data_IF_043199357968
#
_entry.id   IF_043199357968
#
_cell.length_a   1.000
_cell.length_b   1.000
_cell.length_c   1.000
_cell.angle_alpha   90.00
_cell.angle_beta   90.00
_cell.angle_gamma   90.00
#
_symmetry.space_group_name_H-M   'P 1'
#
loop_
_entity.id
_entity.type
_entity.pdbx_description
1 polymer ?
#
# COMPACT_ATOMS: atom_id res chain seq x y z
N UNK A 1 12.88 -78.84 -15.45
CA UNK A 1 12.17 -79.17 -16.85
C UNK A 1 11.03 -78.36 -17.22
N UNK A 2 11.02 -77.07 -17.59
CA UNK A 2 10.27 -77.21 -18.94
C UNK A 2 8.99 -77.28 -18.99
N UNK A 3 8.30 -76.02 -18.84
CA UNK A 3 7.76 -75.58 -20.34
C UNK A 3 6.85 -73.98 -19.59
N UNK A 4 6.77 -72.88 -20.60
CA UNK A 4 6.49 -71.33 -20.37
C UNK A 4 5.40 -71.30 -21.02
N UNK A 5 4.43 -70.59 -21.68
CA UNK A 5 3.55 -70.04 -22.34
C UNK A 5 2.11 -69.87 -22.50
N UNK A 6 1.03 -69.17 -22.40
CA UNK A 6 1.29 -67.92 -23.02
C UNK A 6 0.68 -66.46 -22.52
N UNK A 7 1.03 -65.78 -22.94
CA UNK A 7 0.07 -64.15 -22.73
C UNK A 7 -1.04 -63.52 -23.08
N UNK A 8 -1.91 -63.29 -22.61
CA UNK A 8 -3.05 -62.06 -22.53
C UNK A 8 -3.96 -61.85 -21.69
N UNK A 9 -3.79 -60.66 -21.12
CA UNK A 9 -4.29 -59.14 -21.46
C UNK A 9 -5.70 -59.41 -21.27
N UNK A 10 -5.97 -57.69 -20.47
CA UNK A 10 -7.01 -57.07 -20.18
C UNK A 10 -8.85 -57.51 -19.75
N UNK A 11 -9.63 -56.40 -19.54
CA UNK A 11 -10.01 -55.52 -18.54
C UNK A 11 -11.23 -55.23 -17.98
N UNK A 12 -11.73 -55.01 -16.90
CA UNK A 12 -13.30 -54.30 -16.71
C UNK A 12 -13.68 -54.66 -15.76
N UNK A 13 -14.06 -54.88 -14.83
CA UNK A 13 -15.02 -55.04 -13.86
C UNK A 13 -15.92 -53.89 -14.22
N UNK A 14 -16.80 -53.84 -13.59
CA UNK A 14 -18.09 -52.69 -13.64
C UNK A 14 -19.09 -52.81 -12.98
N UNK A 15 -18.85 -52.04 -11.52
CA UNK A 15 -20.22 -51.25 -10.71
C UNK A 15 -21.17 -52.70 -9.63
N UNK A 16 -20.93 -52.05 -8.67
CA UNK A 16 -21.98 -52.05 -7.59
C UNK A 16 -22.95 -50.99 -7.49
N UNK A 17 -24.19 -51.12 -7.33
CA UNK A 17 -25.56 -49.79 -7.05
C UNK A 17 -25.41 -48.73 -5.94
N UNK A 18 -26.47 -47.78 -6.11
CA UNK A 18 -26.17 -46.72 -5.40
C UNK A 18 -27.16 -46.77 -4.07
N UNK A 19 -26.65 -46.67 -2.81
CA UNK A 19 -27.53 -46.22 -1.72
C UNK A 19 -26.43 -46.03 -0.26
N UNK A 20 -25.74 -44.91 -0.29
CA UNK A 20 -25.60 -44.39 1.15
C UNK A 20 -24.51 -43.13 1.21
N UNK A 21 -25.20 -42.35 0.81
CA UNK A 21 -24.64 -41.03 0.79
C UNK A 21 -25.57 -39.63 1.46
N UNK A 22 -26.51 -39.52 1.91
CA UNK A 22 -27.42 -38.20 3.15
C UNK A 22 -26.37 -38.44 4.37
N UNK A 23 -25.20 -37.99 4.11
CA UNK A 23 -24.74 -37.20 5.95
C UNK A 23 -23.61 -36.39 5.58
N UNK A 24 -24.05 -35.14 5.89
CA UNK A 24 -23.16 -34.14 5.68
C UNK A 24 -23.21 -33.17 4.64
N UNK A 25 -23.72 -32.31 3.85
CA UNK A 25 -23.97 -31.55 3.80
C UNK A 25 -24.52 -30.35 4.53
N UNK A 26 -23.20 -29.93 5.48
CA UNK A 26 -23.40 -28.79 6.16
C UNK A 26 -21.88 -28.37 6.49
N UNK A 27 -20.92 -28.80 5.38
CA UNK A 27 -20.13 -27.74 5.22
C UNK A 27 -20.49 -26.84 3.78
N UNK A 28 -21.34 -25.64 4.50
CA UNK A 28 -21.19 -24.35 3.76
C UNK A 28 -19.71 -23.73 3.54
N UNK A 29 -19.32 -24.33 1.93
CA UNK A 29 -17.96 -24.03 1.16
C UNK A 29 -17.93 -22.62 2.19
N UNK A 30 -16.59 -22.58 2.63
CA UNK A 30 -16.20 -20.74 2.28
C UNK A 30 -15.74 -20.40 1.48
N UNK A 31 -16.46 -20.28 0.28
CA UNK A 31 -16.00 -20.13 -0.98
C UNK A 31 -14.79 -18.83 -0.66
N UNK A 32 -13.69 -19.38 -1.03
CA UNK A 32 -12.91 -17.92 -1.27
C UNK A 32 -12.26 -17.85 -2.34
N UNK A 33 -12.98 -16.77 -2.60
CA UNK A 33 -12.93 -15.93 -4.19
C UNK A 33 -11.65 -14.76 -4.27
N UNK A 34 -10.43 -15.18 -5.26
CA UNK A 34 -9.48 -13.87 -5.42
C UNK A 34 -10.79 -12.66 -6.41
N UNK A 35 -10.37 -11.85 -5.74
CA UNK A 35 -11.10 -10.53 -6.21
C UNK A 35 -10.60 -10.07 -7.98
N UNK A 36 -11.31 -9.77 -9.17
CA UNK A 36 -11.02 -9.44 -10.11
C UNK A 36 -10.40 -7.98 -9.66
N UNK A 37 -8.95 -8.35 -10.96
CA UNK A 37 -8.38 -7.01 -10.84
C UNK A 37 -9.10 -6.00 -11.24
N UNK A 38 -9.75 -4.74 -10.88
CA UNK A 38 -9.76 -4.09 -11.43
C UNK A 38 -8.37 -3.31 -12.89
N UNK A 39 -8.86 -3.33 -14.25
CA UNK A 39 -8.21 -2.92 -14.83
C UNK A 39 -8.02 -1.71 -14.20
N UNK A 40 -7.14 -0.97 -14.43
CA UNK A 40 -7.39 0.73 -13.86
C UNK A 40 -8.05 0.66 -15.16
N UNK A 41 -9.00 1.53 -15.39
CA UNK A 41 -9.86 1.90 -16.35
C UNK A 41 -8.49 2.84 -16.88
N UNK A 42 -8.09 2.61 -17.64
CA UNK A 42 -7.61 3.24 -18.43
C UNK A 42 -9.18 4.06 -18.53
N UNK A 43 -9.13 4.87 -18.09
CA UNK A 43 -11.25 5.27 -18.00
C UNK A 43 -11.05 6.04 -19.77
N UNK A 44 -11.63 5.63 -20.37
CA UNK A 44 -11.81 5.66 -21.36
C UNK A 44 -11.76 7.82 -21.57
N UNK A 45 -10.80 8.29 -21.43
CA UNK A 45 -9.96 9.60 -22.41
C UNK A 45 -9.29 9.03 -23.11
N UNK A 46 -10.30 9.36 -24.43
CA UNK A 46 -9.80 9.29 -25.66
C UNK A 46 -9.23 9.90 -26.47
N UNK A 47 -9.06 11.38 -25.79
CA UNK A 47 -7.97 12.57 -25.86
C UNK A 47 -6.65 12.36 -25.50
N UNK A 48 -5.68 11.68 -26.30
CA UNK A 48 -4.74 11.95 -25.97
C UNK A 48 -4.31 13.21 -26.68
N UNK A 49 -2.81 13.85 -26.22
CA UNK A 49 -1.98 14.77 -27.03
C UNK A 49 -2.44 14.62 -28.28
N UNK A 50 -3.34 15.25 -29.09
CA UNK A 50 -3.67 15.00 -30.66
C UNK A 50 -2.74 16.46 -31.14
N UNK A 51 -2.17 17.13 -30.12
CA UNK A 51 -1.58 18.53 -30.98
C UNK A 51 -2.89 19.30 -31.29
N UNK A 52 -4.01 19.54 -30.46
CA UNK A 52 -4.92 20.38 -30.85
C UNK A 52 -4.70 21.10 -29.14
N UNK A 53 -4.65 20.30 -28.33
CA UNK A 53 -4.89 21.18 -26.75
C UNK A 53 -4.00 21.08 -26.11
N UNK A 54 -3.65 22.10 -25.21
CA UNK A 54 -2.51 22.30 -24.44
C UNK A 54 -2.70 21.16 -23.43
N UNK A 55 -3.63 21.03 -22.76
CA UNK A 55 -3.82 20.30 -22.18
C UNK A 55 -5.06 19.08 -22.32
N UNK A 56 -5.06 17.70 -21.58
CA UNK A 56 -6.32 17.09 -21.65
C UNK A 56 -6.16 16.22 -19.95
N UNK A 57 -7.27 15.88 -20.15
CA UNK A 57 -7.58 14.79 -18.48
C UNK A 57 -7.07 13.35 -18.41
N UNK A 58 -6.45 13.43 -18.29
CA UNK A 58 -5.30 11.72 -17.50
C UNK A 58 -6.33 11.14 -17.14
N UNK A 59 -7.14 11.56 -15.81
CA UNK A 59 -8.45 11.19 -14.82
C UNK A 59 -8.76 11.97 -14.49
N UNK A 60 -10.02 11.74 -14.01
CA UNK A 60 -10.76 12.86 -13.49
C UNK A 60 -10.80 13.71 -12.36
N UNK A 61 -8.93 13.91 -12.08
CA UNK A 61 -8.63 14.39 -10.62
C UNK A 61 -7.15 14.75 -11.48
N UNK A 62 -6.64 14.45 -12.79
CA UNK A 62 -5.11 14.44 -12.97
C UNK A 62 -5.53 15.24 -14.47
N UNK A 63 -5.05 16.58 -14.39
CA UNK A 63 -4.61 17.07 -15.74
C UNK A 63 -2.91 16.66 -16.61
N UNK A 64 -3.05 16.27 -17.50
CA UNK A 64 -1.96 16.06 -18.13
C UNK A 64 -2.06 17.43 -19.48
N UNK A 65 -0.53 17.69 -19.72
CA UNK A 65 -0.04 19.12 -20.57
C UNK A 65 0.47 18.34 -21.53
N UNK A 66 0.18 18.80 -22.35
CA UNK A 66 0.45 17.95 -24.08
C UNK A 66 1.35 18.92 -24.78
N UNK A 67 3.03 18.45 -24.09
CA UNK A 67 4.17 18.54 -24.95
C UNK A 67 4.57 17.77 -26.27
N UNK A 68 3.97 16.54 -25.81
CA UNK A 68 4.10 15.76 -27.35
C UNK A 68 2.91 15.38 -27.72
N UNK A 69 2.35 15.14 -29.22
CA UNK A 69 1.10 14.41 -29.74
C UNK A 69 1.15 13.26 -30.11
N UNK A 70 2.91 12.30 -29.78
CA UNK A 70 3.54 11.07 -30.37
C UNK A 70 3.72 10.07 -29.19
N UNK A 71 4.10 10.66 -28.64
CA UNK A 71 5.03 9.66 -27.27
C UNK A 71 3.94 10.74 -25.24
N UNK A 72 3.37 9.84 -24.98
CA UNK A 72 2.69 10.23 -24.13
C UNK A 72 3.02 10.07 -22.50
N UNK A 73 4.99 9.70 -22.74
CA UNK A 73 5.53 9.27 -21.45
C UNK A 73 5.98 11.09 -21.09
N UNK A 74 6.23 11.55 -22.04
CA UNK A 74 6.76 12.75 -22.13
C UNK A 74 5.99 14.32 -21.80
N UNK A 75 4.95 13.78 -21.26
CA UNK A 75 3.52 14.45 -21.13
C UNK A 75 3.50 14.34 -19.97
N UNK A 76 4.03 15.63 -19.04
CA UNK A 76 4.19 16.14 -17.40
C UNK A 76 2.53 15.93 -17.19
N UNK A 77 2.04 15.25 -16.03
CA UNK A 77 1.21 15.42 -15.54
C UNK A 77 0.80 15.76 -14.49
N UNK A 78 -0.33 16.11 -13.93
CA UNK A 78 -0.44 16.96 -12.51
C UNK A 78 -2.04 17.14 -11.94
N UNK A 79 -2.36 16.50 -10.72
CA UNK A 79 -3.19 16.44 -9.62
C UNK A 79 -4.06 17.82 -9.81
N UNK A 80 -5.47 17.87 -10.44
CA UNK A 80 -5.82 18.87 -9.63
C UNK A 80 -6.08 19.30 -7.91
N UNK A 81 -5.76 21.19 -7.99
CA UNK A 81 -5.88 21.43 -6.45
C UNK A 81 -6.99 20.94 -5.86
N UNK A 82 -6.65 20.83 -4.12
CA UNK A 82 -7.95 20.65 -3.74
C UNK A 82 -9.52 21.18 -3.40
N UNK A 83 -8.99 22.81 -3.85
CA UNK A 83 -10.33 23.88 -4.21
C UNK A 83 -10.91 23.43 -5.21
N UNK A 84 -10.50 22.73 -6.87
CA UNK A 84 -11.30 22.49 -7.96
C UNK A 84 -10.67 21.01 -8.10
N UNK A 85 -11.05 20.47 -7.54
CA UNK A 85 -10.31 18.62 -7.31
C UNK A 85 -10.58 17.75 -8.86
N UNK A 86 -11.19 18.39 -9.82
CA UNK A 86 -12.20 17.65 -10.63
C UNK A 86 -11.37 18.29 -12.02
N UNK A 87 -10.89 17.09 -12.85
CA UNK A 87 -10.69 17.64 -14.07
C UNK A 87 -11.78 17.69 -14.79
N UNK A 88 -11.48 18.63 -16.26
CA UNK A 88 -12.71 19.18 -16.92
C UNK A 88 -12.20 19.05 -18.16
N UNK A 89 -12.96 18.39 -19.04
CA UNK A 89 -12.98 18.64 -20.28
C UNK A 89 -13.82 19.83 -21.14
N UNK A 90 -13.78 20.63 -20.86
CA UNK A 90 -14.46 21.95 -21.42
C UNK A 90 -14.80 22.61 -23.32
N UNK A 91 -14.09 21.80 -24.11
CA UNK A 91 -13.84 21.75 -25.25
C UNK A 91 -12.83 20.92 -25.78
N UNK A 92 -13.00 20.38 -27.11
CA UNK A 92 -12.25 20.04 -27.25
C UNK A 92 -10.60 21.01 -28.46
N UNK A 93 -11.03 22.07 -28.33
CA UNK A 93 -10.51 22.97 -28.37
C UNK A 93 -9.62 24.20 -27.44
N UNK A 94 -10.26 24.10 -26.05
CA UNK A 94 -9.84 24.87 -25.35
C UNK A 94 -8.53 24.42 -24.42
N UNK A 95 -8.79 22.52 -24.07
CA UNK A 95 -8.09 22.23 -23.53
C UNK A 95 -8.83 21.49 -22.05
N UNK A 96 -8.39 20.97 -20.99
CA UNK A 96 -8.57 20.34 -19.97
C UNK A 96 -8.70 21.56 -18.53
N UNK A 97 -9.10 21.32 -17.79
CA UNK A 97 -8.80 22.30 -16.43
C UNK A 97 -9.22 21.89 -15.29
N UNK A 98 -9.03 22.24 -14.12
CA UNK A 98 -9.66 21.66 -12.92
C UNK A 98 -10.45 22.68 -12.68
N UNK A 99 -12.17 21.73 -12.34
CA UNK A 99 -13.10 22.55 -12.00
C UNK A 99 -13.75 22.23 -10.38
N UNK A 100 -14.61 22.83 -10.05
CA UNK A 100 -14.86 22.87 -8.26
C UNK A 100 -15.91 21.42 -8.66
N UNK A 101 -16.70 20.89 -9.88
CA UNK A 101 -17.27 19.93 -10.68
C UNK A 101 -17.16 19.06 -11.10
N UNK A 102 -17.25 17.65 -11.01
CA UNK A 102 -17.11 16.58 -12.08
C UNK A 102 -18.07 16.97 -13.62
N UNK A 103 -17.35 16.55 -14.52
CA UNK A 103 -18.05 16.28 -15.78
C UNK A 103 -18.89 14.75 -15.73
N UNK A 104 -20.27 15.15 -16.55
CA UNK A 104 -20.92 13.93 -16.72
C UNK A 104 -20.02 12.17 -16.39
N UNK A 105 -19.16 12.45 -17.15
CA UNK A 105 -18.17 11.16 -17.63
C UNK A 105 -17.39 11.13 -15.86
N UNK A 106 -17.22 11.91 -15.25
CA UNK A 106 -16.68 11.96 -13.91
C UNK A 106 -17.82 11.43 -12.78
N UNK A 107 -18.99 12.01 -12.99
CA UNK A 107 -20.14 12.09 -12.54
C UNK A 107 -20.58 10.49 -11.77
N UNK A 108 -20.29 9.73 -12.93
CA UNK A 108 -20.69 8.26 -11.86
C UNK A 108 -19.14 7.95 -11.78
N UNK A 109 -17.98 7.97 -11.96
CA UNK A 109 -16.67 7.38 -11.45
C UNK A 109 -16.14 7.58 -10.71
N UNK A 110 -16.93 8.51 -9.51
CA UNK A 110 -16.70 8.60 -7.93
C UNK A 110 -15.16 9.06 -8.19
N UNK A 111 -14.55 9.86 -8.23
CA UNK A 111 -13.55 10.59 -8.36
C UNK A 111 -12.92 11.12 -6.83
N UNK A 112 -12.53 10.25 -5.74
CA UNK A 112 -12.20 9.68 -4.78
C UNK A 112 -11.04 11.08 -4.59
N UNK A 113 -11.83 11.77 -3.49
CA UNK A 113 -10.05 13.13 -3.74
C UNK A 113 -9.36 12.55 -2.48
N UNK A 114 -9.67 11.63 -2.05
CA UNK A 114 -8.67 10.27 -1.48
C UNK A 114 -7.92 9.02 -2.48
N UNK A 115 -7.30 9.10 -3.68
CA UNK A 115 -7.23 7.97 -4.38
C UNK A 115 -5.74 7.36 -3.31
N UNK A 116 -5.96 5.56 -3.22
CA UNK A 116 -5.80 5.29 -2.39
C UNK A 116 -3.97 5.19 -2.14
N UNK A 117 -3.25 5.48 -1.10
CA UNK A 117 -1.85 5.62 -1.37
C UNK A 117 -1.66 4.39 -0.11
N UNK A 118 -0.36 3.75 -0.91
CA UNK A 118 0.10 2.34 -0.22
C UNK A 118 1.05 2.87 1.21
N UNK A 119 0.85 2.15 2.20
CA UNK A 119 1.56 2.69 3.40
C UNK A 119 2.82 1.30 3.69
N UNK A 120 2.62 0.45 2.66
CA UNK A 120 3.77 -0.17 2.50
C UNK A 120 3.19 -1.28 1.83
N UNK A 121 4.02 -2.36 1.27
CA UNK A 121 3.94 -3.67 0.57
C UNK A 121 2.75 -4.33 0.96
N UNK A 122 1.85 -5.39 0.16
CA UNK A 122 0.86 -6.31 0.67
C UNK A 122 -0.35 -5.85 0.40
N UNK A 123 -1.40 -6.58 0.59
CA UNK A 123 -2.56 -6.53 0.23
C UNK A 123 -3.64 -5.44 1.21
N UNK A 124 -4.27 -4.71 1.11
CA UNK A 124 -5.14 -3.36 2.08
C UNK A 124 -6.64 -3.24 1.96
N UNK A 125 -7.51 -3.57 2.51
CA UNK A 125 -8.55 -3.33 2.26
C UNK A 125 -8.96 -1.88 2.03
N UNK A 126 -10.04 -1.65 1.54
CA UNK A 126 -10.59 -0.12 0.85
C UNK A 126 -11.04 0.40 2.31
N UNK A 127 -10.82 1.83 2.23
CA UNK A 127 -12.11 2.37 3.42
C UNK A 127 -13.35 2.78 3.17
N UNK A 128 -13.60 2.90 1.87
CA UNK A 128 -14.64 3.45 1.33
C UNK A 128 -15.99 1.87 1.01
N UNK A 129 -15.38 0.84 0.43
CA UNK A 129 -16.04 -0.24 -0.01
C UNK A 129 -15.64 -1.45 0.50
N UNK A 130 -16.05 -1.91 1.05
CA UNK A 130 -15.32 -3.37 1.82
C UNK A 130 -15.41 -4.40 0.45
N UNK A 131 -15.90 -4.15 -0.61
CA UNK A 131 -15.73 -5.14 -1.93
C UNK A 131 -14.79 -5.02 -2.39
N UNK A 132 -13.59 -4.08 -2.33
CA UNK A 132 -12.66 -3.59 -3.02
C UNK A 132 -11.68 -3.66 -1.98
N UNK A 133 -9.95 -3.98 -2.70
CA UNK A 133 -8.89 -4.29 -1.76
C UNK A 133 -7.69 -3.89 -2.87
N UNK A 134 -6.60 -3.46 -2.40
CA UNK A 134 -5.67 -3.00 -2.92
C UNK A 134 -4.17 -3.62 -2.46
N UNK A 135 -3.58 -3.98 -3.83
CA UNK A 135 -2.25 -4.58 -3.77
C UNK A 135 -1.50 -3.28 -3.65
N UNK A 136 0.35 -3.26 -3.07
CA UNK A 136 0.78 -2.79 -3.34
C UNK A 136 2.32 -3.51 -3.05
N UNK A 137 3.11 -3.26 -4.39
CA UNK A 137 4.88 -3.56 -3.87
C UNK A 137 5.14 -3.36 -3.10
N UNK A 138 5.56 -1.58 -2.79
CA UNK A 138 5.86 -0.53 -1.72
C UNK A 138 5.16 0.62 -1.32
N UNK A 139 5.90 1.25 -0.51
CA UNK A 139 5.29 1.98 0.04
C UNK A 139 5.12 3.46 -1.07
N UNK A 140 4.22 4.07 -0.93
CA UNK A 140 4.22 5.25 -1.93
C UNK A 140 4.24 4.52 -3.44
N UNK A 141 4.01 3.49 -3.41
CA UNK A 141 3.87 2.99 -4.70
C UNK A 141 1.72 2.96 -5.46
N UNK A 142 2.29 3.18 -6.74
CA UNK A 142 0.48 2.51 -7.13
C UNK A 142 -0.07 1.70 -7.04
N UNK A 143 -0.94 1.55 -6.29
CA UNK A 143 -1.89 0.14 -6.03
C UNK A 143 -2.87 0.03 -6.90
N UNK A 144 -2.48 -2.11 -7.19
CA UNK A 144 -3.26 -2.00 -8.18
C UNK A 144 -4.30 -2.66 -7.23
N UNK A 145 -5.86 -2.05 -7.75
CA UNK A 145 -7.42 -2.16 -7.20
C UNK A 145 -7.62 -3.47 -7.18
N UNK A 146 -8.52 -4.37 -7.07
CA UNK A 146 -9.35 -5.47 -7.11
C UNK A 146 -10.86 -4.93 -6.63
N UNK A 147 -11.77 -6.03 -7.58
CA UNK A 147 -13.13 -5.87 -6.86
C UNK A 147 -13.48 -7.42 -6.59
N UNK A 148 -14.31 -7.50 -5.05
CA UNK A 148 -14.57 -8.73 -5.06
C UNK A 148 -16.12 -9.07 -5.62
N UNK A 149 -16.31 -10.06 -5.85
CA UNK A 149 -17.51 -10.32 -6.45
C UNK A 149 -18.71 -10.01 -5.81
N UNK A 150 -20.00 -9.54 -6.48
CA UNK A 150 -21.03 -9.64 -5.98
C UNK A 150 -21.67 -10.45 -4.30
N UNK A 151 -21.70 -9.26 -3.84
CA UNK A 151 -22.32 -10.07 -2.07
C UNK A 151 -21.11 -10.82 -1.53
N UNK A 152 -19.84 -10.63 -1.54
CA UNK A 152 -18.37 -11.05 -0.95
C UNK A 152 -17.88 -9.77 -0.68
N UNK A 153 -17.11 -9.46 0.14
CA UNK A 153 -16.30 -8.81 0.61
C UNK A 153 -14.97 -9.32 1.00
N UNK A 154 -13.85 -8.19 0.99
CA UNK A 154 -12.58 -8.90 1.32
C UNK A 154 -12.27 -8.76 2.62
N UNK A 155 -11.48 -10.12 2.89
CA UNK A 155 -11.28 -10.62 4.26
C UNK A 155 -9.74 -10.35 4.51
N UNK A 156 -9.18 -9.40 4.82
CA UNK A 156 -7.78 -9.26 5.09
C UNK A 156 -7.51 -10.51 6.31
N UNK A 157 -7.86 -11.16 6.81
CA UNK A 157 -7.14 -12.32 7.86
C UNK A 157 -7.16 -13.46 6.70
N UNK A 158 -7.62 -13.58 5.43
CA UNK A 158 -7.26 -14.51 4.53
C UNK A 158 -6.72 -14.36 3.12
N UNK A 159 -6.71 -12.49 2.69
CA UNK A 159 -6.54 -12.31 1.92
C UNK A 159 -7.44 -12.74 0.58
N UNK A 160 -8.56 -13.12 0.90
CA UNK A 160 -9.58 -13.31 0.28
C UNK A 160 -10.99 -12.97 -0.13
N UNK A 161 -12.04 -12.69 -0.95
CA UNK A 161 -12.79 -12.43 -1.26
C UNK A 161 -14.05 -13.76 -0.50
N UNK A 162 -14.86 -13.10 0.74
CA UNK A 162 -15.57 -13.88 1.24
C UNK A 162 -17.34 -13.27 1.84
N UNK A 163 -17.94 -14.08 1.52
CA UNK A 163 -19.20 -13.81 2.00
C UNK A 163 -19.03 -13.52 3.71
N UNK A 164 -19.05 -12.40 3.94
CA UNK A 164 -18.76 -12.34 5.62
C UNK A 164 -20.13 -11.15 6.07
N UNK A 165 -20.22 -11.37 7.10
CA UNK A 165 -21.49 -10.79 8.12
C UNK A 165 -20.75 -9.76 9.22
N UNK A 166 -19.41 -9.14 9.08
CA UNK A 166 -18.88 -8.43 9.44
C UNK A 166 -19.23 -6.72 9.04
N UNK A 167 -19.14 -5.85 9.29
CA UNK A 167 -19.40 -4.11 8.62
C UNK A 167 -17.89 -3.69 8.76
N UNK A 168 -17.49 -2.99 7.68
CA UNK A 168 -16.12 -2.18 7.55
C UNK A 168 -16.79 -1.01 6.38
N UNK A 169 -17.93 -0.67 6.85
CA UNK A 169 -18.72 0.75 6.51
C UNK A 169 -17.63 2.09 6.97
N UNK A 170 -17.39 3.21 6.33
CA UNK A 170 -16.78 4.30 6.14
C UNK A 170 -17.15 5.24 7.57
N UNK A 171 -18.27 4.64 7.45
CA UNK A 171 -18.78 5.31 9.15
C UNK A 171 -18.52 5.02 10.31
N UNK A 172 -17.85 3.53 10.30
CA UNK A 172 -17.93 2.92 11.71
C UNK A 172 -16.16 2.59 11.55
N UNK A 173 -15.52 2.97 10.46
CA UNK A 173 -14.23 3.12 10.46
C UNK A 173 -13.51 4.29 10.75
N UNK A 174 -14.74 5.28 10.17
CA UNK A 174 -14.77 6.99 10.40
C UNK A 174 -15.60 7.64 10.61
N UNK A 175 -15.75 7.32 12.45
CA UNK A 175 -17.12 8.45 12.85
C UNK A 175 -16.09 9.47 14.01
N UNK A 176 -16.29 10.71 13.26
CA UNK A 176 -15.80 12.50 13.65
C UNK A 176 -16.15 12.67 15.16
N UNK A 177 -16.97 11.90 15.70
CA UNK A 177 -17.18 11.93 17.83
C UNK A 177 -16.13 10.75 17.89
N UNK A 178 -15.62 9.61 16.97
CA UNK A 178 -14.77 8.97 17.82
C UNK A 178 -13.09 10.25 18.59
N UNK A 179 -12.87 10.28 19.73
CA UNK A 179 -11.10 10.79 20.18
C UNK A 179 -10.29 10.09 19.90
N UNK A 180 -10.14 8.71 19.13
CA UNK A 180 -8.57 7.89 18.62
C UNK A 180 -8.89 8.58 17.35
N UNK A 181 -7.16 8.90 17.82
CA UNK A 181 -6.56 9.12 16.11
C UNK A 181 -6.41 8.13 15.08
N UNK A 182 -6.00 6.86 15.71
CA UNK A 182 -6.09 5.40 14.63
C UNK A 182 -7.32 4.95 15.47
N UNK A 183 -8.09 4.37 14.31
CA UNK A 183 -9.20 3.30 14.71
C UNK A 183 -8.86 1.97 14.15
N UNK A 184 -8.80 0.82 15.20
CA UNK A 184 -8.49 -0.47 14.10
C UNK A 184 -9.70 -1.12 13.80
N UNK A 185 -8.98 -1.36 12.14
CA UNK A 185 -9.78 -2.46 11.42
C UNK A 185 -10.71 -3.46 12.21
N UNK A 186 -12.06 -3.48 11.43
CA UNK A 186 -12.86 -4.39 12.27
C UNK A 186 -12.63 -5.42 11.54
N UNK A 187 -12.57 -6.66 12.66
CA UNK A 187 -12.21 -7.66 12.47
C UNK A 187 -10.73 -8.19 12.13
N UNK A 188 -9.92 -7.39 12.04
CA UNK A 188 -8.73 -7.54 12.03
C UNK A 188 -7.81 -6.78 12.48
N UNK A 189 -7.09 -6.66 13.32
CA UNK A 189 -6.20 -5.38 13.91
C UNK A 189 -4.79 -5.91 13.73
N UNK A 190 -4.44 -6.36 12.61
CA UNK A 190 -3.21 -6.41 12.30
C UNK A 190 -3.34 -4.69 10.87
N UNK A 191 -4.66 -4.36 10.75
CA UNK A 191 -5.20 -3.18 10.16
C UNK A 191 -5.61 -1.94 11.11
N UNK A 192 -4.69 -0.49 10.55
CA UNK A 192 -5.77 0.33 11.65
C UNK A 192 -5.76 2.07 10.33
N UNK A 193 -6.74 2.55 10.94
CA UNK A 193 -6.81 3.58 10.03
C UNK A 193 -6.62 4.58 10.68
N UNK A 194 -6.44 5.95 9.74
CA UNK A 194 -6.41 7.49 10.13
C UNK A 194 -7.18 7.96 9.12
N UNK A 195 -8.31 8.79 9.81
CA UNK A 195 -8.98 9.46 9.35
C UNK A 195 -9.13 11.02 9.28
N UNK A 196 -8.87 11.38 8.61
CA UNK A 196 -8.86 12.82 8.18
C UNK A 196 -10.00 13.69 7.80
N UNK A 197 -10.03 14.60 9.03
CA UNK A 197 -11.62 15.43 8.91
C UNK A 197 -10.76 17.11 9.58
N UNK A 198 -12.03 18.12 8.25
CA UNK A 198 -11.87 19.55 8.60
C UNK A 198 -13.38 19.49 9.73
N UNK A 199 -12.61 20.58 10.81
CA UNK A 199 -13.78 21.15 11.72
C UNK A 199 -13.33 22.77 11.93
N UNK A 200 -14.36 22.99 10.94
CA UNK A 200 -14.96 24.24 10.71
C UNK A 200 -15.91 24.69 10.93
N UNK A 201 -16.40 25.45 11.71
CA UNK A 201 -17.58 25.94 12.76
C UNK A 201 -18.59 25.62 13.09
N UNK A 202 -19.06 24.68 13.45
CA UNK A 202 -19.80 23.54 14.13
C UNK A 202 -20.11 22.23 12.92
N UNK A 203 -19.26 22.12 12.32
CA UNK A 203 -19.28 21.62 10.69
C UNK A 203 -18.58 20.85 11.03
N UNK A 204 -18.32 18.88 10.79
CA UNK A 204 -17.55 18.28 10.54
C UNK A 204 -17.04 17.45 9.14
N UNK A 205 -16.25 17.89 8.19
CA UNK A 205 -16.25 17.40 6.74
C UNK A 205 -15.25 16.56 6.98
N UNK A 206 -15.55 15.37 6.34
CA UNK A 206 -14.27 14.32 6.28
C UNK A 206 -13.96 14.84 5.19
N UNK A 207 -12.45 14.81 5.01
CA UNK A 207 -11.49 14.44 4.17
C UNK A 207 -11.05 13.71 3.22
N UNK A 208 -10.60 12.72 4.27
CA UNK A 208 -10.04 11.24 3.63
C UNK A 208 -9.81 10.21 4.54
N UNK A 209 -9.42 9.07 4.22
CA UNK A 209 -8.69 8.27 5.28
C UNK A 209 -7.92 7.41 4.70
N UNK A 210 -6.55 6.99 5.58
CA UNK A 210 -5.23 6.32 5.53
C UNK A 210 -5.39 4.88 6.24
N UNK A 211 -5.34 3.90 4.98
CA UNK A 211 -4.83 2.82 5.77
C UNK A 211 -3.67 2.00 6.22
N UNK A 212 -3.37 1.72 7.15
CA UNK A 212 -2.00 1.37 7.67
C UNK A 212 -2.31 -0.34 7.88
N UNK A 213 -1.09 -1.20 7.68
CA UNK A 213 -0.96 -2.49 7.98
C UNK A 213 0.13 -2.54 9.22
N UNK A 214 0.29 -3.07 10.45
CA UNK A 214 1.24 -3.69 11.82
C UNK A 214 2.38 -4.65 11.02
N UNK A 215 2.02 -4.94 10.06
CA UNK A 215 2.74 -6.51 9.64
C UNK A 215 2.16 -7.44 10.18
N UNK A 216 3.76 -8.83 9.70
CA UNK A 216 3.15 -9.96 9.93
C UNK A 216 3.13 -10.31 11.41
N UNK A 217 2.40 -11.05 11.76
CA UNK A 217 2.55 -11.58 13.76
C UNK A 217 2.70 -10.35 14.49
N UNK A 218 1.57 -9.18 13.52
CA UNK A 218 1.49 -7.72 15.00
C UNK A 218 0.26 -7.37 14.58
N UNK A 219 -0.34 -6.74 16.19
CA UNK A 219 -1.39 -6.42 16.19
C UNK A 219 -1.31 -4.62 16.47
N UNK A 220 -2.53 -4.29 16.43
CA UNK A 220 -2.88 -2.64 16.69
C UNK A 220 -2.73 -2.54 18.13
N UNK A 221 -2.39 -2.01 18.89
CA UNK A 221 -3.00 -1.91 19.99
C UNK A 221 -3.62 0.10 20.03
N UNK A 222 -4.87 -0.05 20.29
CA UNK A 222 -5.66 1.61 20.22
C UNK A 222 -5.58 1.85 21.66
N UNK A 223 -4.73 1.50 22.68
CA UNK A 223 -4.54 2.02 23.82
C UNK A 223 -3.11 3.21 24.08
N UNK A 224 -1.86 2.12 23.17
CA UNK A 224 -0.67 2.71 22.99
C UNK A 224 -0.53 3.41 21.84
N UNK A 225 -1.18 3.08 20.71
CA UNK A 225 -1.74 3.43 19.14
C UNK A 225 -0.35 3.24 18.68
N UNK A 226 -0.19 1.78 18.61
CA UNK A 226 1.62 1.24 18.19
C UNK A 226 0.80 -0.20 17.68
N UNK A 227 1.67 -0.91 17.03
CA UNK A 227 1.86 -1.94 16.55
C UNK A 227 2.56 -2.99 17.47
N UNK A 228 2.30 -3.85 17.84
CA UNK A 228 2.73 -4.92 19.10
C UNK A 228 2.99 -6.07 18.37
N UNK A 229 3.99 -6.32 18.32
CA UNK A 229 4.55 -7.66 17.33
C UNK A 229 5.05 -8.73 18.69
N UNK A 230 3.94 -10.28 18.01
CA UNK A 230 4.14 -11.35 18.71
C UNK A 230 5.67 -12.28 18.54
N UNK A 231 6.35 -12.25 19.35
CA UNK A 231 7.50 -12.93 18.88
C UNK A 231 6.83 -14.38 19.54
N UNK A 232 7.06 -15.53 17.94
CA UNK A 232 6.62 -17.19 18.17
C UNK A 232 7.98 -17.79 18.63
N UNK A 233 8.97 -17.46 18.61
CA UNK A 233 10.49 -17.74 18.65
C UNK A 233 11.39 -16.75 19.02
N UNK A 234 12.68 -17.12 19.76
CA UNK A 234 14.23 -16.50 19.64
C UNK A 234 14.24 -16.19 17.95
N UNK A 235 15.23 -14.86 17.50
CA UNK A 235 15.36 -14.73 16.27
C UNK A 235 15.31 -13.39 16.09
N UNK A 236 15.55 -13.27 14.78
CA UNK A 236 15.48 -11.43 14.11
C UNK A 236 14.43 -12.21 13.15
N UNK A 237 13.44 -11.04 12.92
CA UNK A 237 12.21 -11.33 11.71
C UNK A 237 12.07 -9.19 11.61
N UNK A 238 11.86 -9.87 10.01
CA UNK A 238 11.66 -8.62 8.91
C UNK A 238 10.37 -8.19 9.45
N UNK A 239 10.33 -6.60 9.78
CA UNK A 239 8.77 -6.19 10.32
C UNK A 239 8.30 -5.99 8.58
N UNK A 240 7.76 -6.68 8.12
CA UNK A 240 6.88 -6.88 6.84
C UNK A 240 6.14 -5.52 6.38
N UNK A 241 5.50 -4.59 7.37
CA UNK A 241 5.14 -3.40 7.07
C UNK A 241 6.12 -2.21 6.42
N UNK A 242 7.34 -2.46 7.36
CA UNK A 242 8.73 -1.63 7.67
C UNK A 242 10.05 -2.21 7.01
N UNK A 243 10.19 -2.52 5.77
CA UNK A 243 11.28 -3.70 5.35
C UNK A 243 12.72 -3.25 6.38
N UNK A 244 12.61 -2.13 6.23
CA UNK A 244 13.86 -1.13 6.87
C UNK A 244 14.11 -1.73 8.44
N UNK A 245 12.70 -1.79 9.07
CA UNK A 245 12.57 -2.16 10.91
C UNK A 245 12.98 -3.95 10.65
N UNK A 246 13.39 -4.36 11.55
CA UNK A 246 13.12 -6.02 12.04
C UNK A 246 13.13 -5.86 13.80
N UNK A 247 12.73 -6.92 13.66
CA UNK A 247 12.36 -7.57 15.35
C UNK A 247 13.64 -8.36 15.87
N UNK A 248 13.85 -7.99 16.75
CA UNK A 248 14.77 -9.08 17.78
C UNK A 248 14.17 -9.18 18.80
N UNK A 249 13.56 -10.66 18.51
CA UNK A 249 13.15 -11.73 19.49
C UNK A 249 14.22 -12.30 20.20
N UNK A 250 13.91 -12.10 21.87
CA UNK A 250 14.79 -12.85 22.89
C UNK A 250 14.31 -13.29 24.10
N UNK A 251 14.41 -14.02 25.21
CA UNK A 251 14.28 -14.82 26.34
C UNK A 251 14.65 -14.24 27.18
N UNK A 252 13.65 -13.26 27.96
CA UNK A 252 14.15 -12.63 29.32
C UNK A 252 12.89 -12.55 30.34
N UNK A 253 13.25 -13.58 31.68
CA UNK A 253 12.17 -13.80 32.65
C UNK A 253 11.39 -14.82 32.24
N UNK A 254 12.17 -15.98 31.37
CA UNK A 254 11.43 -16.98 30.89
C UNK A 254 10.05 -16.30 30.23
N UNK A 255 9.94 -15.49 29.82
CA UNK A 255 9.20 -15.08 28.53
C UNK A 255 9.81 -14.35 26.94
N UNK A 256 9.82 -14.49 25.97
CA UNK A 256 9.92 -14.19 25.49
C UNK A 256 9.09 -12.72 24.63
N UNK A 257 10.27 -11.79 24.39
CA UNK A 257 10.54 -9.83 24.50
C UNK A 257 10.70 -9.67 23.25
N UNK A 258 10.37 -8.78 22.19
CA UNK A 258 10.60 -7.84 21.35
C UNK A 258 11.49 -6.68 21.61
N UNK A 259 12.95 -6.63 20.61
CA UNK A 259 12.72 -5.12 20.70
C UNK A 259 12.84 -4.70 19.21
N UNK A 260 12.43 -3.68 18.72
CA UNK A 260 12.42 -3.66 17.15
C UNK A 260 14.08 -2.47 17.08
N UNK A 261 14.38 -2.68 15.91
CA UNK A 261 15.61 -2.24 15.51
C UNK A 261 15.27 -1.55 13.96
N UNK A 262 16.18 -0.97 13.47
CA UNK A 262 16.28 -0.42 12.24
C UNK A 262 17.29 0.00 11.29
N UNK A 263 17.27 -0.65 10.31
CA UNK A 263 18.60 -0.20 9.13
C UNK A 263 18.66 0.64 9.15
N UNK A 264 19.88 0.99 7.84
CA UNK A 264 20.48 2.18 7.48
C UNK A 264 19.45 2.66 6.13
N UNK A 265 19.71 4.28 5.85
CA UNK A 265 18.60 4.49 5.39
C UNK A 265 18.25 3.92 4.14
N UNK A 266 19.52 3.29 3.50
CA UNK A 266 19.81 2.49 2.09
C UNK A 266 19.55 1.08 1.94
N UNK A 267 19.04 0.61 3.87
CA UNK A 267 18.85 -0.95 3.64
C UNK A 267 17.54 -1.11 4.47
N UNK A 268 17.68 -2.52 4.02
CA UNK A 268 16.34 -3.35 4.31
C UNK A 268 16.59 -4.74 5.04
N UNK A 269 16.02 -5.05 5.77
CA UNK A 269 16.39 -6.21 6.70
C UNK A 269 16.12 -7.34 5.81
N UNK A 270 16.38 -8.55 5.72
CA UNK A 270 16.78 -9.24 5.04
C UNK A 270 17.12 -10.72 6.23
N UNK A 271 15.66 -11.59 6.33
CA UNK A 271 15.74 -12.76 7.14
C UNK A 271 16.36 -13.91 6.51
N UNK A 272 16.58 -13.97 5.21
CA UNK A 272 17.23 -15.45 5.18
C UNK A 272 18.78 -14.85 5.48
N UNK A 273 19.44 -13.61 5.41
CA UNK A 273 20.83 -13.31 5.41
C UNK A 273 20.73 -13.05 7.05
N UNK A 274 19.52 -13.13 8.09
CA UNK A 274 19.80 -11.95 9.18
C UNK A 274 20.07 -10.86 9.41
N UNK A 275 20.42 -10.08 8.23
CA UNK A 275 21.40 -8.81 7.98
C UNK A 275 20.18 -7.62 7.63
N UNK A 276 21.07 -6.59 7.55
CA UNK A 276 20.64 -5.73 6.88
C UNK A 276 21.36 -5.88 5.75
N UNK A 277 20.98 -5.62 4.58
CA UNK A 277 21.09 -5.54 3.26
C UNK A 277 21.19 -4.40 2.39
N UNK A 278 21.85 -3.77 1.15
CA UNK A 278 21.71 -2.33 0.79
C UNK A 278 19.99 -2.91 -0.35
N UNK A 279 19.86 -2.14 -0.50
CA UNK A 279 18.39 -2.26 -1.55
C UNK A 279 18.59 -2.39 -2.70
N UNK A 280 18.74 -3.36 -3.18
CA UNK A 280 19.31 -3.42 -5.19
C UNK A 280 18.51 -2.01 -5.86
N UNK A 281 19.26 -1.45 -6.84
CA UNK A 281 19.30 -0.09 -7.54
C UNK A 281 19.59 1.35 -6.86
N UNK A 282 19.75 1.43 -5.59
CA UNK A 282 19.93 2.37 -4.93
C UNK A 282 21.15 3.11 -4.48
N UNK A 283 22.28 3.39 -5.78
CA UNK A 283 23.73 3.33 -5.50
C UNK A 283 23.45 4.94 -4.62
N UNK A 284 23.70 4.97 -3.61
CA UNK A 284 23.94 5.91 -2.48
C UNK A 284 25.22 6.56 -3.35
N UNK A 285 25.28 8.41 -3.76
CA UNK A 285 26.06 8.99 -4.74
C UNK A 285 27.53 8.62 -3.57
N UNK A 286 28.49 8.14 -3.73
CA UNK A 286 30.45 8.40 -2.67
C UNK A 286 29.62 9.44 -2.10
N UNK A 287 30.62 9.46 -1.17
CA UNK A 287 30.39 10.94 -0.84
C UNK A 287 31.84 11.34 -1.12
N UNK A 288 31.44 12.43 -1.93
CA UNK A 288 32.43 13.60 -2.51
C UNK A 288 33.21 13.33 -1.42
N UNK A 289 34.25 12.82 -1.78
CA UNK A 289 35.92 13.02 -0.46
C UNK A 289 36.27 14.38 -0.89
N UNK A 290 35.94 15.66 0.33
CA UNK A 290 36.52 16.58 0.00
C UNK A 290 37.92 17.10 -0.15
N UNK A 291 38.30 17.32 -0.96
CA UNK A 291 39.96 17.46 -1.26
C UNK A 291 40.61 17.72 -0.03
N UNK A 292 41.45 17.02 0.78
CA UNK A 292 42.18 17.30 1.45
C UNK A 292 43.13 18.78 1.21
N UNK A 293 42.61 19.91 2.23
CA UNK A 293 43.51 21.18 1.67
C UNK A 293 44.69 21.13 2.53
N UNK A 294 46.04 20.97 1.93
CA UNK A 294 47.24 21.02 2.38
C UNK A 294 47.28 22.24 3.56
N UNK A 295 47.98 21.69 4.47
CA UNK A 295 48.24 23.01 5.57
C UNK A 295 49.21 23.83 5.62
N UNK A 296 48.60 24.59 5.01
CA UNK A 296 50.06 25.59 5.24
C UNK A 296 50.61 26.12 6.63
N UNK A 297 51.74 26.32 6.86
CA UNK A 297 52.42 26.33 7.78
C UNK A 297 51.83 27.81 9.09
N UNK A 298 51.85 27.66 9.63
CA UNK A 298 51.47 29.12 10.86
C UNK A 298 52.46 29.98 10.50
N UNK A 299 51.77 31.03 11.01
CA UNK A 299 52.73 32.41 10.62
C UNK A 299 52.86 32.48 12.10
N UNK A 300 54.50 33.33 12.02
CA UNK A 300 55.17 33.94 12.97
C UNK A 300 54.10 34.80 14.04
N UNK A 301 54.56 34.20 15.26
CA UNK A 301 54.11 35.55 16.56
C UNK A 301 54.28 36.75 15.96
N UNK A 302 53.63 37.94 15.95
CA UNK A 302 53.90 39.74 15.66
C UNK A 302 54.38 39.71 17.42
N UNK A 303 55.41 40.04 17.92
CA UNK A 303 55.70 40.73 19.02
C UNK A 303 55.32 41.94 19.21
N UNK A 304 54.35 42.37 20.24
CA UNK A 304 53.61 43.27 20.64
C UNK A 304 54.94 44.03 21.23
N UNK A 305 55.72 45.01 20.73
CA UNK A 305 56.01 46.01 21.47
C UNK A 305 55.10 46.97 22.46
N UNK A 306 54.99 46.73 23.43
CA UNK A 306 54.89 47.80 24.60
C UNK A 306 55.83 48.96 24.36
N UNK A 307 55.38 50.17 24.28
CA UNK A 307 55.91 51.59 24.31
C UNK A 307 55.67 51.95 25.64
N UNK A 308 56.25 51.92 26.34
CA UNK A 308 56.10 53.05 27.96
C UNK A 308 56.61 54.59 27.16
N UNK A 309 55.96 55.19 28.15
CA UNK A 309 56.41 56.60 27.60
C UNK A 309 56.23 57.45 28.49
N UNK A 310 56.73 57.73 29.35
CA UNK A 310 56.55 58.94 30.48
C UNK A 310 55.40 59.91 31.28
#
# INVERSE_FOLDING_TARGET
MVKARDYHAEDLGSNPTPDKLTKSSNAKLREFLPGNLRQSDEAFFPEQCDGRQLTVCESCDTIKVCISSSDNALNPTRRCPSATPFCRSQDSAIGASCGAQPDDHCENSGVSQNAFICTGAGFYPDVNSCQVYHYCESKDSEPDSYDCPDGYKYNTRTNYCQRTLFSCTRSELCNPNDRRIFVPYPGDQSYYVFCEYDYNNGSTIYKGAQIFACGKDSTFNENSATCEYRCSRTGLFVNTANPRQYYQCYRSGGRLRYKTNTCRVDQVFDEAERRCVAVPGTTTPAPTEEPSTTKSPPPEPCVRRRHFSG
#
